data_IF_082694211215
#
_entry.id   IF_082694211215
#
_cell.length_a   1.000
_cell.length_b   1.000
_cell.length_c   1.000
_cell.angle_alpha   90.00
_cell.angle_beta   90.00
_cell.angle_gamma   90.00
#
_symmetry.space_group_name_H-M   'P 1'
#
loop_
_entity.id
_entity.type
_entity.pdbx_description
1 polymer ?
#
# COMPACT_ATOMS: atom_id res chain seq x y z
N UNK A 1 25.89 13.06 0.57
CA UNK A 1 25.26 13.95 1.48
C UNK A 1 25.87 13.34 2.92
N UNK A 2 26.53 14.20 4.28
CA UNK A 2 26.19 14.23 5.66
C UNK A 2 25.43 14.68 5.95
N UNK A 3 24.33 13.93 6.36
CA UNK A 3 23.11 14.58 7.50
C UNK A 3 23.34 14.29 8.60
N UNK A 4 22.40 15.40 9.29
CA UNK A 4 23.02 15.87 10.59
C UNK A 4 22.07 14.67 11.48
N UNK A 5 22.12 14.68 12.67
CA UNK A 5 21.29 13.78 13.36
C UNK A 5 19.65 14.39 13.91
N UNK A 6 20.07 15.43 13.75
CA UNK A 6 19.09 16.46 13.93
C UNK A 6 17.71 16.43 12.51
N UNK A 7 18.44 16.47 11.30
CA UNK A 7 17.85 16.18 10.40
C UNK A 7 17.21 15.35 9.79
N UNK A 8 18.25 13.95 10.33
CA UNK A 8 17.51 12.87 10.08
C UNK A 8 16.11 12.33 10.77
N UNK A 9 16.57 12.87 12.65
CA UNK A 9 15.45 12.71 13.50
C UNK A 9 13.56 13.68 13.00
N UNK A 10 13.77 14.83 12.21
CA UNK A 10 12.67 15.55 11.21
C UNK A 10 12.08 14.88 10.05
N UNK A 11 13.40 13.90 9.42
CA UNK A 11 12.89 13.35 8.32
C UNK A 11 12.22 12.19 8.75
N UNK A 12 12.48 11.10 9.77
CA UNK A 12 11.95 10.21 10.55
C UNK A 12 10.66 10.61 11.11
N UNK A 13 10.21 12.12 11.72
CA UNK A 13 9.06 12.58 11.93
C UNK A 13 8.26 12.56 10.58
N UNK A 14 8.41 13.25 9.82
CA UNK A 14 7.96 13.13 8.66
C UNK A 14 6.76 12.38 7.64
N UNK A 15 7.81 11.38 7.65
CA UNK A 15 7.76 9.61 7.77
C UNK A 15 6.35 9.34 8.46
N UNK A 16 6.92 9.03 9.99
CA UNK A 16 6.00 9.11 10.65
C UNK A 16 4.09 9.66 10.45
N UNK A 17 4.32 10.85 10.25
CA UNK A 17 3.17 11.64 9.72
C UNK A 17 2.21 11.21 8.88
N UNK A 18 3.31 10.92 7.68
CA UNK A 18 2.49 10.69 5.98
C UNK A 18 1.96 8.90 6.97
N UNK A 19 2.09 8.56 8.04
CA UNK A 19 0.92 7.04 8.26
C UNK A 19 -0.56 7.38 8.88
N UNK A 20 -0.33 8.85 9.06
CA UNK A 20 -2.00 9.07 9.28
C UNK A 20 -2.35 8.83 8.02
N UNK A 21 -2.09 9.05 6.88
CA UNK A 21 -3.05 9.14 5.80
C UNK A 21 -3.27 7.12 4.94
N UNK A 22 -2.23 6.59 5.64
CA UNK A 22 -2.18 5.07 5.28
C UNK A 22 -3.63 4.45 5.06
N UNK A 23 -4.28 3.98 3.96
CA UNK A 23 -5.17 3.12 3.50
C UNK A 23 -6.71 4.21 2.71
N UNK A 24 -6.18 5.71 3.01
CA UNK A 24 -6.86 6.99 2.55
C UNK A 24 -7.02 7.63 1.74
N UNK A 25 -5.31 7.75 0.92
CA UNK A 25 -4.82 8.46 -0.41
C UNK A 25 -4.99 7.86 -1.39
N UNK A 26 -4.90 6.58 -1.70
CA UNK A 26 -4.77 6.25 -3.08
C UNK A 26 -5.72 6.45 -3.86
N UNK A 27 -5.06 6.81 -5.32
CA UNK A 27 -4.22 6.62 -5.65
C UNK A 27 -2.96 7.58 -6.10
N UNK A 28 -3.02 8.68 -4.80
CA UNK A 28 -1.89 9.61 -4.55
C UNK A 28 -0.96 8.69 -3.48
N UNK A 29 0.18 9.25 -3.61
CA UNK A 29 1.48 8.69 -2.71
C UNK A 29 1.05 9.15 -1.04
N UNK A 30 1.57 8.54 -0.48
CA UNK A 30 1.76 8.77 0.87
C UNK A 30 2.82 10.04 1.31
N UNK A 31 2.56 11.10 1.56
CA UNK A 31 3.73 12.13 2.09
C UNK A 31 2.88 12.92 3.52
N UNK A 32 4.12 12.91 3.91
CA UNK A 32 4.06 13.85 4.97
C UNK A 32 5.11 14.94 4.62
N UNK A 33 4.93 16.15 5.78
CA UNK A 33 5.53 17.57 6.14
C UNK A 33 6.18 17.87 7.23
N UNK A 34 7.34 18.22 7.54
CA UNK A 34 7.40 18.86 8.63
C UNK A 34 8.14 20.42 8.80
N UNK A 35 7.55 21.17 9.61
CA UNK A 35 8.00 22.75 9.09
C UNK A 35 8.73 22.65 10.55
N UNK A 36 9.91 22.99 10.42
CA UNK A 36 11.07 23.15 11.14
C UNK A 36 11.81 24.60 11.64
N UNK A 37 11.41 25.53 12.62
CA UNK A 37 11.94 27.05 12.67
C UNK A 37 13.43 26.98 13.73
N UNK A 38 14.25 27.66 13.77
CA UNK A 38 15.37 27.20 15.17
C UNK A 38 14.96 26.38 15.53
N UNK A 39 15.25 24.80 14.98
CA UNK A 39 15.92 23.99 15.55
C UNK A 39 14.12 23.31 15.98
N UNK A 40 13.61 23.80 16.21
CA UNK A 40 12.25 23.39 16.35
C UNK A 40 11.41 22.67 15.48
N UNK A 41 10.62 21.44 15.85
CA UNK A 41 9.17 21.61 14.91
C UNK A 41 8.22 22.56 15.17
N UNK A 42 7.45 23.40 13.95
CA UNK A 42 6.42 24.32 14.29
C UNK A 42 5.40 24.16 13.89
N UNK A 43 5.64 22.60 12.89
CA UNK A 43 3.79 22.26 12.35
C UNK A 43 4.52 21.00 11.33
N UNK A 44 3.37 20.13 11.37
CA UNK A 44 2.96 18.49 10.97
C UNK A 44 1.76 18.73 9.78
N UNK A 45 2.07 17.98 8.52
CA UNK A 45 1.07 17.85 7.59
C UNK A 45 1.33 16.63 7.02
N UNK A 46 0.25 15.57 6.12
CA UNK A 46 0.08 14.75 5.73
C UNK A 46 -1.19 14.79 4.64
N UNK A 47 -1.21 14.20 4.01
CA UNK A 47 -1.95 13.84 2.91
C UNK A 47 -3.14 12.83 3.66
N UNK A 48 -4.42 13.12 3.56
CA UNK A 48 -5.01 12.87 4.77
C UNK A 48 -6.04 11.82 4.26
N UNK A 49 -6.82 12.52 3.17
CA UNK A 49 -7.21 11.69 2.00
C UNK A 49 -7.49 12.23 0.45
N UNK A 50 -8.04 11.39 -0.51
CA UNK A 50 -8.16 11.72 -1.70
C UNK A 50 -8.76 13.09 -1.97
N UNK A 51 -8.03 13.76 -2.40
CA UNK A 51 -8.73 14.85 -2.92
C UNK A 51 -8.71 16.26 -1.57
N UNK A 52 -8.31 15.93 -0.78
CA UNK A 52 -7.38 16.74 0.52
C UNK A 52 -6.47 17.50 0.23
N UNK A 53 -6.38 18.25 1.30
CA UNK A 53 -4.81 18.80 0.53
C UNK A 53 -3.48 18.35 0.83
N UNK A 54 -2.47 18.47 -0.02
CA UNK A 54 -1.29 18.24 0.41
C UNK A 54 -0.29 18.47 1.86
N UNK A 55 0.45 17.73 2.31
CA UNK A 55 0.93 17.42 3.02
C UNK A 55 2.33 18.40 3.67
N UNK A 56 2.54 19.66 2.19
CA UNK A 56 3.14 20.33 3.05
C UNK A 56 1.80 22.37 2.85
N UNK A 57 0.80 21.64 1.93
CA UNK A 57 -0.36 22.96 2.06
C UNK A 57 -1.38 22.74 3.61
N UNK A 58 -1.19 21.38 4.44
CA UNK A 58 -1.24 21.00 5.29
C UNK A 58 -0.62 21.25 6.45
N UNK A 59 0.60 21.45 6.49
CA UNK A 59 1.72 21.79 7.38
C UNK A 59 1.77 23.41 7.09
N UNK A 60 1.65 23.76 6.63
CA UNK A 60 1.72 25.44 5.93
C UNK A 60 0.63 26.13 7.37
N UNK A 61 -0.94 25.12 6.85
CA UNK A 61 -1.97 25.46 7.28
C UNK A 61 -1.52 25.35 8.72
N UNK A 62 -1.19 23.86 9.30
CA UNK A 62 -1.24 23.87 10.59
C UNK A 62 -0.08 24.68 11.30
N UNK A 63 1.11 25.03 10.82
CA UNK A 63 1.44 26.77 11.98
C UNK A 63 0.89 27.66 11.53
N UNK A 64 -0.10 28.30 10.79
CA UNK A 64 -1.00 29.55 11.14
C UNK A 64 -2.05 29.63 11.99
N UNK A 65 -2.59 28.15 11.72
CA UNK A 65 -3.56 27.88 13.02
C UNK A 65 -2.96 27.95 14.57
N UNK A 66 -1.84 27.23 14.82
CA UNK A 66 -1.28 27.41 15.92
C UNK A 66 -0.11 28.59 15.91
N UNK A 67 -0.59 30.04 15.85
CA UNK A 67 -0.09 31.14 15.35
C UNK A 67 1.22 31.03 14.96
N UNK A 68 2.32 30.08 14.14
CA UNK A 68 3.43 30.34 13.79
C UNK A 68 3.42 30.29 12.67
N UNK A 69 4.97 31.20 12.59
CA UNK A 69 5.14 31.73 11.09
C UNK A 69 6.17 30.83 10.30
N UNK A 70 5.41 30.29 9.35
CA UNK A 70 6.04 29.64 8.73
C UNK A 70 7.47 30.16 7.80
N UNK A 71 7.07 31.22 7.36
CA UNK A 71 8.56 31.99 6.99
C UNK A 71 9.91 31.84 7.37
N UNK A 72 10.98 31.68 7.00
CA UNK A 72 12.57 31.27 6.90
C UNK A 72 12.26 29.89 8.03
N UNK A 73 11.39 28.90 7.82
CA UNK A 73 11.29 27.69 8.06
C UNK A 73 11.95 26.99 7.06
N UNK A 74 12.45 25.32 7.57
CA UNK A 74 12.97 24.44 6.49
C UNK A 74 11.17 23.13 6.49
N UNK A 75 11.27 22.98 5.37
CA UNK A 75 10.53 22.45 5.27
C UNK A 75 10.97 20.80 5.05
N UNK A 76 10.64 19.27 5.49
CA UNK A 76 11.04 18.00 5.68
C UNK A 76 10.03 17.77 4.97
N UNK A 77 9.82 16.97 3.25
CA UNK A 77 8.75 16.48 2.69
C UNK A 77 9.22 14.89 2.39
N UNK A 78 8.43 13.98 2.39
CA UNK A 78 8.54 12.62 2.55
C UNK A 78 8.77 12.08 0.59
N UNK A 79 8.22 13.12 0.19
CA UNK A 79 8.30 12.89 -1.66
C UNK A 79 8.46 14.51 -2.12
N UNK A 80 9.11 14.85 -3.77
CA UNK A 80 9.12 15.38 -4.14
C UNK A 80 7.83 16.67 -4.18
N UNK A 81 7.90 17.85 -4.15
CA UNK A 81 6.66 18.44 -4.22
C UNK A 81 6.43 18.72 -5.51
N UNK A 82 4.84 18.58 -5.52
CA UNK A 82 4.29 19.06 -6.89
C UNK A 82 4.56 19.85 -7.37
N UNK A 83 4.43 19.97 -8.89
CA UNK A 83 4.19 21.75 -9.70
C UNK A 83 3.62 21.84 -10.80
N UNK A 84 2.63 21.13 -10.26
CA UNK A 84 1.45 21.11 -11.72
C UNK A 84 -0.24 21.22 -10.81
N UNK A 85 -0.62 22.29 -11.85
CA UNK A 85 -2.26 22.07 -10.98
C UNK A 85 -3.38 21.23 -11.23
N UNK A 86 -3.14 20.78 -9.59
CA UNK A 86 -4.68 20.09 -9.77
C UNK A 86 -5.97 20.53 -9.23
N UNK A 87 -6.48 20.20 -7.99
CA UNK A 87 -7.35 20.50 -7.40
C UNK A 87 -6.94 21.82 -6.55
N UNK A 88 -6.39 21.54 -6.17
CA UNK A 88 -5.21 22.64 -5.56
C UNK A 88 -4.07 23.16 -6.04
N UNK A 89 -3.61 24.83 -5.52
CA UNK A 89 -2.31 25.41 -6.06
C UNK A 89 -1.15 23.86 -5.90
N UNK A 90 -0.05 24.09 -7.03
CA UNK A 90 0.91 23.41 -6.69
C UNK A 90 1.81 23.54 -5.16
N UNK A 91 1.94 22.51 -4.74
CA UNK A 91 2.86 22.47 -3.52
C UNK A 91 3.96 23.49 -2.90
N UNK A 92 4.76 23.61 -4.57
CA UNK A 92 5.84 24.53 -4.58
C UNK A 92 5.35 26.16 -4.35
N UNK A 93 4.34 26.21 -5.15
CA UNK A 93 3.73 27.87 -5.01
C UNK A 93 3.28 27.80 -3.57
N UNK A 94 2.71 26.90 -2.89
CA UNK A 94 2.49 27.13 -1.53
C UNK A 94 3.53 27.30 -0.56
N UNK A 95 5.06 26.39 -0.69
CA UNK A 95 5.83 26.68 -0.12
C UNK A 95 6.87 28.27 -0.55
N UNK A 96 6.56 28.53 -1.71
CA UNK A 96 7.31 29.62 -1.56
C UNK A 96 6.14 30.56 -1.07
N UNK A 97 5.14 31.18 -1.13
CA UNK A 97 3.99 32.08 -0.75
C UNK A 97 4.24 31.89 0.87
N UNK A 98 4.85 31.04 1.55
CA UNK A 98 4.53 30.40 2.47
C UNK A 98 6.35 31.14 3.69
N UNK A 99 7.18 31.33 2.36
CA UNK A 99 8.85 31.87 2.54
C UNK A 99 9.57 31.02 2.79
N UNK A 100 9.27 29.50 2.99
CA UNK A 100 9.96 28.73 3.56
C UNK A 100 11.34 29.14 2.47
N UNK A 101 12.16 28.60 3.43
CA UNK A 101 13.77 29.05 2.88
C UNK A 101 14.84 27.63 2.84
N UNK A 102 14.38 26.78 2.88
CA UNK A 102 15.05 25.21 2.68
C UNK A 102 13.41 24.82 2.24
N UNK A 103 14.22 23.63 1.71
CA UNK A 103 13.12 22.33 1.49
C UNK A 103 14.24 21.08 1.62
N UNK A 104 14.37 19.64 2.32
CA UNK A 104 14.49 18.75 2.60
C UNK A 104 14.14 17.56 1.86
N UNK A 105 14.21 16.82 1.38
CA UNK A 105 13.35 16.19 0.52
C UNK A 105 14.16 14.35 0.63
N UNK A 106 12.91 14.07 0.72
CA UNK A 106 13.68 12.07 1.37
C UNK A 106 13.54 11.49 -0.21
N UNK A 107 12.48 11.63 -0.84
CA UNK A 107 12.45 11.26 -2.50
C UNK A 107 11.81 12.27 -3.27
N UNK A 108 12.48 11.72 -4.50
CA UNK A 108 12.17 12.55 -6.19
C UNK A 108 11.03 12.07 -6.08
N UNK A 109 10.15 12.38 -7.52
CA UNK A 109 8.83 12.19 -7.45
C UNK A 109 9.17 11.18 -8.94
N UNK A 110 9.28 9.78 -9.05
CA UNK A 110 9.29 8.79 -9.92
C UNK A 110 8.62 8.90 -11.60
N UNK A 111 6.94 9.76 -11.20
CA UNK A 111 6.14 9.80 -12.15
C UNK A 111 6.83 11.33 -13.61
N UNK A 112 6.80 11.18 -14.55
CA UNK A 112 7.87 11.82 -15.81
C UNK A 112 6.90 12.92 -15.66
N UNK A 113 6.09 13.25 -15.54
CA UNK A 113 5.37 14.38 -15.45
C UNK A 113 5.34 15.65 -14.47
N UNK A 114 6.11 15.04 -13.52
CA UNK A 114 6.17 15.72 -12.00
C UNK A 114 7.93 16.05 -11.90
N UNK A 115 8.57 14.81 -12.07
CA UNK A 115 9.81 14.50 -11.68
C UNK A 115 10.87 15.26 -12.23
N UNK A 116 11.50 16.21 -10.82
CA UNK A 116 12.36 17.50 -11.26
C UNK A 116 11.74 18.48 -11.17
N UNK A 117 10.56 19.17 -11.70
CA UNK A 117 9.99 20.17 -11.79
C UNK A 117 9.56 20.79 -10.74
N UNK A 118 9.42 20.02 -9.64
CA UNK A 118 9.05 20.70 -8.13
C UNK A 118 10.36 21.59 -7.65
N UNK A 119 11.75 20.37 -7.86
CA UNK A 119 12.80 20.93 -7.34
C UNK A 119 13.57 22.24 -7.95
N UNK A 120 13.52 21.94 -9.42
CA UNK A 120 13.85 23.23 -10.50
C UNK A 120 13.03 24.37 -10.01
N UNK A 121 11.98 24.32 -9.57
CA UNK A 121 10.39 25.16 -9.91
C UNK A 121 11.23 26.29 -8.07
N UNK A 122 11.46 25.56 -6.93
CA UNK A 122 11.50 25.84 -5.85
C UNK A 122 12.94 26.70 -5.95
N UNK A 123 13.97 25.81 -6.37
CA UNK A 123 15.39 26.69 -6.58
C UNK A 123 15.60 27.61 -7.17
N UNK A 124 14.59 28.18 -8.99
CA UNK A 124 14.52 28.94 -9.39
C UNK A 124 13.74 30.23 -8.46
N UNK A 125 13.01 29.80 -7.42
CA UNK A 125 12.53 30.86 -6.81
C UNK A 125 13.27 31.05 -5.88
N UNK A 126 14.50 30.78 -5.82
CA UNK A 126 15.97 31.10 -4.37
C UNK A 126 15.38 30.32 -3.18
N UNK A 127 14.85 29.27 -3.16
CA UNK A 127 14.45 28.18 -2.36
C UNK A 127 16.09 27.12 -2.30
N UNK A 128 16.60 27.15 -0.79
CA UNK A 128 17.42 26.13 -1.16
C UNK A 128 16.59 24.37 -1.24
N UNK A 129 17.28 23.93 -1.86
CA UNK A 129 16.84 21.69 -1.98
C UNK A 129 17.57 21.11 -1.98
N UNK A 130 17.65 20.29 -1.13
CA UNK A 130 18.67 19.09 -0.98
C UNK A 130 17.89 17.66 -0.84
N UNK A 131 18.23 16.74 -1.53
CA UNK A 131 17.31 15.35 -1.43
C UNK A 131 17.90 14.38 -1.10
N UNK A 132 17.15 13.28 -0.98
CA UNK A 132 18.31 11.94 -0.67
C UNK A 132 18.04 11.53 0.99
N UNK A 133 17.30 12.42 1.68
CA UNK A 133 17.61 12.20 3.08
C UNK A 133 16.68 11.14 3.76
N UNK A 134 16.94 9.76 3.53
CA UNK A 134 16.43 8.51 4.53
C UNK A 134 15.61 8.26 2.97
N UNK A 135 15.88 8.09 1.96
CA UNK A 135 15.35 7.66 0.34
C UNK A 135 14.71 6.16 0.75
N UNK A 136 15.85 5.43 1.05
CA UNK A 136 15.11 3.85 1.41
C UNK A 136 13.76 3.90 2.30
N UNK A 137 13.98 4.43 3.07
CA UNK A 137 12.63 4.46 4.01
C UNK A 137 11.76 4.74 3.64
N UNK A 138 11.25 6.25 2.72
CA UNK A 138 10.41 6.93 2.25
C UNK A 138 10.21 5.48 1.12
N UNK A 139 10.67 5.13 0.10
CA UNK A 139 10.28 4.52 -1.38
C UNK A 139 9.49 3.19 -0.50
N UNK A 140 10.36 2.55 0.85
CA UNK A 140 9.47 1.40 1.10
C UNK A 140 7.68 1.86 1.87
N UNK A 141 8.18 2.67 2.21
CA UNK A 141 6.91 3.48 3.03
C UNK A 141 5.67 3.52 1.42
N UNK A 142 6.45 4.06 0.69
CA UNK A 142 5.24 4.35 -0.62
C UNK A 142 5.27 3.28 -1.95
N UNK A 143 6.18 2.06 -1.62
CA UNK A 143 6.56 0.88 -2.45
C UNK A 143 5.27 1.33 -3.83
N UNK A 144 3.89 1.08 -3.23
CA UNK A 144 2.90 0.50 -4.36
C UNK A 144 2.56 1.81 -5.41
N UNK A 145 3.11 3.05 -4.80
CA UNK A 145 3.09 4.15 -5.57
C UNK A 145 4.19 4.22 -6.71
N UNK A 146 5.44 4.00 -6.18
CA UNK A 146 6.32 3.56 -6.94
C UNK A 146 6.01 2.72 -7.81
N UNK A 147 6.11 1.52 -7.57
CA UNK A 147 6.05 0.63 -8.38
C UNK A 147 5.01 0.76 -9.55
N UNK A 148 3.82 0.97 -9.32
CA UNK A 148 2.72 1.53 -10.12
C UNK A 148 3.35 2.94 -11.46
N UNK A 149 4.22 3.48 -10.72
CA UNK A 149 4.89 5.00 -11.41
C UNK A 149 5.62 4.33 -12.67
N UNK A 150 6.43 3.28 -12.32
CA UNK A 150 7.75 2.51 -13.13
C UNK A 150 6.72 1.56 -14.12
N UNK A 151 5.74 0.26 -13.13
CA UNK A 151 5.16 -0.59 -14.02
C UNK A 151 4.11 -0.39 -14.78
N UNK A 152 3.60 0.17 -14.50
CA UNK A 152 2.13 0.73 -14.70
C UNK A 152 0.69 -0.52 -14.43
N UNK A 153 1.29 -1.36 -13.10
CA UNK A 153 0.91 -2.43 -12.50
C UNK A 153 1.01 -2.19 -11.06
N UNK A 154 -0.44 -2.53 -10.65
CA UNK A 154 -0.42 -2.90 -9.33
C UNK A 154 0.97 -3.56 -8.38
N UNK A 155 1.25 -2.98 -7.45
CA UNK A 155 1.50 -4.06 -6.30
C UNK A 155 1.12 -5.33 -6.07
N UNK A 156 1.39 -6.89 -6.52
CA UNK A 156 0.61 -8.03 -5.65
C UNK A 156 1.16 -8.32 -4.47
N UNK A 157 0.25 -8.15 -3.98
CA UNK A 157 0.71 -9.13 -2.20
C UNK A 157 -0.18 -9.92 -1.57
N UNK A 158 0.10 -11.28 -2.13
CA UNK A 158 -0.33 -12.10 -1.65
C UNK A 158 -0.55 -12.38 0.11
N UNK A 159 -1.86 -13.32 0.39
CA UNK A 159 -1.57 -13.86 1.76
C UNK A 159 -2.71 -15.13 1.48
N UNK A 160 -1.44 -15.99 2.27
CA UNK A 160 -2.33 -17.12 2.80
C UNK A 160 -2.25 -17.70 4.02
N UNK A 161 -3.03 -18.30 4.59
CA UNK A 161 -3.00 -19.17 5.70
C UNK A 161 -3.18 -20.54 5.36
N UNK A 162 -2.55 -21.18 6.36
CA UNK A 162 -2.14 -22.42 6.56
C UNK A 162 -2.22 -23.14 8.04
N UNK A 163 -2.64 -24.42 7.88
CA UNK A 163 -2.12 -25.04 9.53
C UNK A 163 -1.06 -25.33 9.35
N UNK A 164 -0.87 -25.82 10.73
CA UNK A 164 0.82 -26.66 11.75
C UNK A 164 1.38 -27.24 9.90
N UNK A 165 0.82 -28.26 9.27
CA UNK A 165 0.95 -28.95 8.47
C UNK A 165 1.29 -28.59 6.84
N UNK A 166 0.64 -27.34 6.66
CA UNK A 166 0.72 -26.55 5.73
C UNK A 166 -0.33 -26.49 4.37
N UNK A 167 -1.66 -27.20 5.21
CA UNK A 167 -2.85 -27.07 4.46
C UNK A 167 -3.27 -25.59 4.87
N UNK A 168 -3.86 -25.20 3.36
CA UNK A 168 -4.93 -24.18 3.57
C UNK A 168 -6.86 -24.33 3.83
N UNK A 169 -6.97 -25.77 3.90
CA UNK A 169 -8.47 -25.70 4.21
C UNK A 169 -8.79 -27.61 4.65
N UNK A 170 -9.71 -27.65 5.42
CA UNK A 170 -10.11 -28.88 5.86
C UNK A 170 -11.00 -28.98 5.28
N UNK A 171 -11.55 -30.39 4.63
CA UNK A 171 -12.67 -30.75 3.90
C UNK A 171 -13.82 -31.66 4.78
N UNK A 172 -12.99 -31.45 6.26
CA UNK A 172 -14.46 -31.92 7.19
C UNK A 172 -15.80 -31.34 7.01
N UNK A 173 -16.98 -31.72 7.46
CA UNK A 173 -18.12 -31.09 7.43
C UNK A 173 -17.95 -30.44 8.84
N UNK A 174 -17.20 -30.14 9.50
CA UNK A 174 -16.60 -29.54 10.97
C UNK A 174 -15.75 -28.55 10.38
N UNK A 175 -15.50 -28.34 9.36
CA UNK A 175 -14.64 -27.35 8.62
C UNK A 175 -14.55 -25.71 8.74
N UNK A 176 -13.88 -25.29 9.44
CA UNK A 176 -14.04 -23.53 10.00
C UNK A 176 -12.89 -22.86 9.95
N UNK A 177 -13.02 -21.60 10.23
CA UNK A 177 -12.09 -20.58 10.20
C UNK A 177 -10.36 -21.07 11.22
N UNK A 178 -9.88 -21.25 10.66
CA UNK A 178 -8.35 -21.25 11.56
C UNK A 178 -7.28 -20.57 12.28
N UNK A 179 -7.76 -19.43 12.08
CA UNK A 179 -6.97 -18.22 12.49
C UNK A 179 -7.34 -17.65 13.57
N UNK A 180 -6.96 -16.95 14.41
CA UNK A 180 -7.55 -15.93 15.27
C UNK A 180 -7.87 -15.11 15.07
N UNK A 181 -8.59 -14.30 16.02
CA UNK A 181 -9.33 -13.08 15.65
C UNK A 181 -8.44 -11.99 15.63
N UNK A 182 -7.28 -11.94 16.54
CA UNK A 182 -6.06 -11.18 16.05
C UNK A 182 -5.58 -10.98 14.78
N UNK A 183 -5.69 -12.27 14.47
CA UNK A 183 -4.96 -12.83 12.93
C UNK A 183 -5.99 -11.49 12.30
N UNK A 184 -7.41 -12.13 11.87
CA UNK A 184 -8.47 -11.56 11.52
C UNK A 184 -8.34 -9.54 11.21
N UNK A 185 -7.62 -9.17 12.61
CA UNK A 185 -7.68 -7.73 12.79
C UNK A 185 -6.43 -7.28 11.97
N UNK A 186 -5.56 -7.98 11.60
CA UNK A 186 -4.30 -8.07 10.49
C UNK A 186 -4.60 -8.16 9.65
N UNK A 187 -5.21 -9.04 9.45
CA UNK A 187 -5.71 -9.20 7.69
C UNK A 187 -6.48 -8.18 7.17
N UNK A 188 -7.14 -7.69 8.00
CA UNK A 188 -8.55 -6.51 7.78
C UNK A 188 -7.53 -4.76 7.77
N UNK A 189 -6.82 -5.20 8.57
CA UNK A 189 -5.57 -4.09 8.01
C UNK A 189 -4.80 -4.20 6.76
N UNK A 190 -4.64 -5.32 6.61
CA UNK A 190 -3.86 -5.27 5.29
C UNK A 190 -4.76 -4.84 4.07
N UNK A 191 -6.33 -5.67 3.91
CA UNK A 191 -7.29 -5.01 3.37
C UNK A 191 -7.35 -3.70 3.22
N UNK A 192 -7.45 -3.18 4.02
CA UNK A 192 -7.68 -1.42 3.98
C UNK A 192 -6.34 -0.87 3.43
N UNK A 193 -5.49 -1.51 3.48
CA UNK A 193 -4.39 -0.75 2.47
C UNK A 193 -4.17 -0.95 0.80
N UNK A 194 -5.19 -2.06 0.89
CA UNK A 194 -4.96 -2.34 -0.82
C UNK A 194 -6.35 -1.79 -1.58
N UNK A 195 -6.24 -1.64 -3.16
CA UNK A 195 -7.09 -1.00 -4.39
C UNK A 195 -8.40 -1.53 -4.38
N UNK A 196 -7.76 -3.57 -4.42
CA UNK A 196 -8.11 -4.37 -4.55
C UNK A 196 -8.06 -5.49 -4.26
N UNK A 197 -8.96 -6.92 -4.17
CA UNK A 197 -8.82 -7.95 -3.33
C UNK A 197 -9.53 -9.06 -4.86
N UNK A 198 -8.56 -10.03 -4.83
CA UNK A 198 -8.59 -10.92 -6.05
C UNK A 198 -8.42 -12.17 -5.43
N UNK A 199 -9.62 -12.86 -5.83
CA UNK A 199 -10.00 -14.07 -5.92
C UNK A 199 -9.93 -15.26 -7.24
N UNK A 200 -9.96 -16.84 -7.07
CA UNK A 200 -10.49 -17.49 -7.26
C UNK A 200 -11.87 -17.83 -7.66
N UNK A 201 -12.85 -17.90 -8.41
CA UNK A 201 -14.09 -18.66 -8.45
C UNK A 201 -14.38 -19.73 -7.47
N UNK A 202 -13.70 -20.72 -7.02
CA UNK A 202 -13.46 -21.51 -6.04
C UNK A 202 -13.49 -21.33 -4.46
N UNK A 203 -12.93 -20.30 -4.51
CA UNK A 203 -12.71 -20.04 -3.18
C UNK A 203 -14.61 -19.40 -3.32
N UNK A 204 -14.97 -18.23 -3.54
CA UNK A 204 -15.93 -18.08 -3.79
C UNK A 204 -17.33 -18.94 -3.77
N UNK A 205 -17.34 -20.00 -4.58
CA UNK A 205 -17.66 -21.19 -4.24
C UNK A 205 -18.19 -21.71 -2.78
N UNK A 206 -16.63 -21.96 -2.59
CA UNK A 206 -16.19 -22.76 -1.04
C UNK A 206 -16.66 -22.28 -0.10
N UNK A 207 -16.33 -20.65 -0.03
CA UNK A 207 -16.60 -19.48 1.54
C UNK A 207 -17.44 -18.77 1.40
N UNK A 208 -17.90 -18.54 0.10
CA UNK A 208 -18.74 -17.42 0.04
C UNK A 208 -18.48 -15.97 0.41
N UNK A 209 -17.46 -15.58 0.60
CA UNK A 209 -16.45 -14.77 1.22
C UNK A 209 -17.43 -13.08 0.87
N UNK A 210 -17.38 -12.28 1.76
CA UNK A 210 -17.54 -11.06 1.42
C UNK A 210 -16.57 -9.79 0.75
N UNK A 211 -15.02 -10.15 1.21
CA UNK A 211 -14.01 -9.12 0.66
C UNK A 211 -13.84 -8.13 1.19
N UNK A 212 -14.98 -7.95 2.30
CA UNK A 212 -14.83 -6.34 2.76
C UNK A 212 -14.15 -6.34 3.79
N UNK A 213 -13.79 -4.84 3.54
CA UNK A 213 -13.04 -4.25 5.23
C UNK A 213 -14.18 -3.89 6.60
N UNK A 214 -14.28 -4.38 7.48
CA UNK A 214 -15.32 -4.31 8.52
C UNK A 214 -15.10 -4.70 9.71
N UNK A 215 -13.41 -5.04 10.17
CA UNK A 215 -13.10 -4.91 11.38
C UNK A 215 -12.36 -3.87 11.85
N UNK A 216 -11.85 -3.00 11.38
CA UNK A 216 -10.86 -2.31 11.29
C UNK A 216 -11.67 -0.58 10.89
N UNK A 217 -11.37 0.42 11.32
CA UNK A 217 -11.84 1.42 10.29
C UNK A 217 -11.59 1.69 8.90
N UNK A 218 -12.24 1.96 7.88
CA UNK A 218 -11.97 2.30 6.86
C UNK A 218 -12.87 3.15 5.64
N UNK A 219 -12.08 4.42 5.57
CA UNK A 219 -12.89 5.12 4.33
C UNK A 219 -13.32 4.80 3.55
N UNK A 220 -12.77 3.57 2.63
CA UNK A 220 -13.49 3.15 1.23
C UNK A 220 -13.27 1.73 1.43
N UNK A 221 -13.74 0.84 0.48
CA UNK A 221 -13.78 -0.45 0.28
C UNK A 221 -12.73 -0.65 -1.08
N UNK A 222 -12.21 -1.88 -1.01
CA UNK A 222 -11.23 -2.45 -2.40
C UNK A 222 -12.45 -2.92 -3.18
N UNK A 223 -11.73 -2.48 -4.24
CA UNK A 223 -12.78 -3.31 -5.36
C UNK A 223 -12.32 -5.18 -5.34
N UNK A 224 -13.26 -5.61 -5.98
CA UNK A 224 -13.31 -7.14 -5.42
C UNK A 224 -13.15 -7.46 -6.64
N UNK A 225 -12.41 -8.68 -7.45
CA UNK A 225 -11.95 -9.29 -8.08
C UNK A 225 -12.38 -10.40 -8.31
N UNK A 226 -12.99 -11.38 -9.32
CA UNK A 226 -13.48 -12.86 -9.22
C UNK A 226 -12.67 -13.37 -10.78
N UNK A 227 -11.83 -14.43 -10.61
CA UNK A 227 -11.04 -14.99 -11.86
C UNK A 227 -11.99 -16.35 -11.51
N UNK A 228 -13.02 -16.07 -12.61
CA UNK A 228 -14.55 -16.89 -13.33
C UNK A 228 -14.22 -17.24 -14.51
N UNK A 229 -13.32 -17.90 -15.72
CA UNK A 229 -13.01 -18.01 -16.98
C UNK A 229 -14.26 -18.80 -17.49
N UNK A 230 -15.05 -19.92 -16.34
CA UNK A 230 -16.05 -20.56 -16.61
C UNK A 230 -17.06 -20.57 -16.31
N UNK A 231 -17.79 -19.37 -16.08
CA UNK A 231 -18.69 -18.60 -15.49
C UNK A 231 -19.26 -19.67 -14.05
N UNK A 232 -18.98 -20.20 -12.97
CA UNK A 232 -19.05 -20.52 -12.48
C UNK A 232 -19.34 -20.17 -11.15
N UNK A 233 -19.44 -18.60 -10.97
CA UNK A 233 -20.05 -17.72 -9.88
C UNK A 233 -21.49 -17.68 -9.30
N UNK A 234 -21.44 -19.00 -8.11
CA UNK A 234 -23.08 -18.82 -7.93
C UNK A 234 -23.64 -17.38 -8.08
N UNK A 235 -25.23 -17.45 -8.41
CA UNK A 235 -26.01 -16.03 -8.60
C UNK A 235 -26.30 -15.77 -7.04
N UNK A 236 -26.65 -16.48 -5.85
CA UNK A 236 -26.75 -16.30 -5.19
C UNK A 236 -25.63 -15.49 -3.97
N UNK A 237 -24.12 -15.57 -4.44
CA UNK A 237 -22.91 -15.44 -3.41
C UNK A 237 -22.81 -13.91 -3.02
N UNK A 238 -22.83 -13.82 -1.98
CA UNK A 238 -22.84 -12.42 -1.57
C UNK A 238 -21.99 -11.47 -2.11
N UNK A 239 -21.09 -11.30 -3.24
CA UNK A 239 -19.94 -10.85 -3.67
C UNK A 239 -20.83 -10.43 -4.91
N UNK A 240 -22.11 -10.68 -5.21
CA UNK A 240 -22.87 -10.45 -6.35
C UNK A 240 -24.01 -9.35 -5.99
N UNK A 241 -24.60 -9.58 -4.78
CA UNK A 241 -25.93 -9.23 -3.78
C UNK A 241 -25.63 -8.61 -2.91
N UNK A 242 -24.97 -7.90 -2.73
CA UNK A 242 -24.30 -6.46 -1.91
C UNK A 242 -23.86 -5.23 -2.57
N UNK A 243 -23.83 -4.10 -1.92
CA UNK A 243 -23.60 -2.67 -2.27
C UNK A 243 -22.27 -2.36 -3.00
N UNK A 244 -21.49 -3.45 -3.11
CA UNK A 244 -20.09 -3.30 -3.10
C UNK A 244 -19.47 -3.95 -4.51
N UNK A 245 -18.98 -3.34 -5.01
CA UNK A 245 -17.60 -3.06 -6.56
C UNK A 245 -17.57 -4.49 -6.41
N UNK A 246 -17.92 -5.29 -7.77
CA UNK A 246 -17.06 -6.98 -7.98
C UNK A 246 -16.46 -6.82 -9.46
N UNK A 247 -15.70 -6.97 -9.60
CA UNK A 247 -15.15 -7.11 -11.42
C UNK A 247 -15.21 -8.94 -11.37
N UNK A 248 -16.16 -9.31 -12.14
CA UNK A 248 -16.26 -11.05 -12.78
C UNK A 248 -15.37 -10.92 -13.68
N UNK A 249 -14.08 -11.63 -13.84
CA UNK A 249 -13.37 -11.91 -15.32
C UNK A 249 -13.82 -13.04 -15.89
N UNK A 250 -14.83 -13.08 -16.70
CA UNK A 250 -14.92 -14.14 -17.02
C UNK A 250 -14.09 -14.72 -19.14
N UNK A 251 -15.17 -14.51 -19.96
CA UNK A 251 -14.67 -14.48 -21.12
C UNK A 251 -13.40 -13.09 -21.69
N UNK A 252 -13.46 -12.28 -20.66
CA UNK A 252 -12.53 -11.05 -20.73
C UNK A 252 -11.21 -11.28 -20.21
N UNK A 253 -10.82 -12.34 -19.39
CA UNK A 253 -9.59 -12.77 -19.33
C UNK A 253 -9.14 -13.62 -19.84
N UNK A 254 -8.08 -12.72 -20.33
CA UNK A 254 -6.94 -13.28 -21.13
C UNK A 254 -5.77 -14.19 -20.23
N UNK A 255 -5.07 -12.99 -19.72
CA UNK A 255 -3.95 -13.58 -18.94
C UNK A 255 -3.97 -12.78 -17.58
N UNK A 256 -3.01 -13.68 -16.17
CA UNK A 256 -3.02 -12.75 -15.38
C UNK A 256 -2.03 -11.08 -15.61
N UNK A 257 -1.18 -10.84 -16.47
CA UNK A 257 -0.30 -9.79 -16.43
C UNK A 257 -1.15 -8.90 -17.30
N UNK A 258 -2.16 -9.44 -18.62
CA UNK A 258 -3.50 -8.51 -18.73
C UNK A 258 -4.41 -7.85 -17.99
N UNK A 259 -4.75 -8.62 -17.28
CA UNK A 259 -5.64 -7.85 -15.78
C UNK A 259 -4.55 -7.07 -14.98
N UNK A 260 -3.30 -7.36 -14.68
CA UNK A 260 -2.71 -6.29 -14.08
C UNK A 260 -2.45 -5.06 -14.40
N UNK A 261 -1.84 -5.03 -15.98
CA UNK A 261 -2.70 -3.67 -16.82
C UNK A 261 -3.40 -3.20 -17.13
N UNK A 262 -4.83 -4.26 -17.21
CA UNK A 262 -5.79 -3.05 -16.67
C UNK A 262 -6.29 -2.87 -15.42
N UNK A 263 -5.63 -3.11 -14.33
CA UNK A 263 -5.81 -2.90 -13.08
C UNK A 263 -4.97 -1.48 -13.06
N UNK A 264 -3.73 -1.53 -13.53
CA UNK A 264 -2.61 -0.34 -13.50
C UNK A 264 -3.59 0.79 -14.23
N UNK A 265 -4.56 0.51 -15.36
CA UNK A 265 -5.09 1.48 -16.02
C UNK A 265 -6.17 2.49 -15.21
N UNK A 266 -6.75 1.30 -14.56
CA UNK A 266 -7.45 1.82 -13.58
C UNK A 266 -7.01 2.62 -11.93
N UNK A 267 -5.76 2.46 -12.44
CA UNK A 267 -4.54 3.23 -10.68
C UNK A 267 -5.06 2.44 -9.61
N UNK A 268 -5.39 1.25 -9.99
CA UNK A 268 -4.76 0.03 -8.73
C UNK A 268 -3.50 0.01 -8.60
N UNK A 269 -2.82 0.62 -7.60
CA UNK A 269 -1.81 0.49 -6.96
C UNK A 269 -1.34 -0.72 -6.15
N UNK A 270 -2.13 -1.28 -5.23
CA UNK A 270 -2.20 -2.20 -4.47
C UNK A 270 -2.89 -3.59 -4.41
N UNK A 271 -2.57 -4.75 -5.07
CA UNK A 271 -4.01 -5.49 -5.00
C UNK A 271 -3.51 -6.82 -4.15
N UNK A 272 -4.17 -7.02 -3.27
CA UNK A 272 -4.41 -8.57 -2.75
C UNK A 272 -4.94 -10.02 -3.35
N UNK A 273 -3.99 -10.67 -3.09
CA UNK A 273 -4.55 -11.90 -3.82
C UNK A 273 -4.75 -12.73 -2.77
N UNK A 274 -6.12 -13.04 -2.09
CA UNK A 274 -6.59 -14.03 -1.33
C UNK A 274 -6.68 -15.39 -1.92
N UNK A 275 -6.39 -15.40 -3.09
CA UNK A 275 -6.99 -16.92 -3.98
C UNK A 275 -6.84 -18.12 -2.94
N UNK A 276 -7.31 -19.53 -3.31
CA UNK A 276 -6.92 -20.59 -3.26
C UNK A 276 -5.75 -20.72 -3.57
N UNK A 277 -5.13 -21.98 -3.34
CA UNK A 277 -3.89 -22.46 -3.87
C UNK A 277 -3.49 -22.60 -5.18
N UNK A 278 -4.56 -22.52 -6.54
CA UNK A 278 -4.02 -22.53 -7.99
C UNK A 278 -4.41 -21.49 -7.96
N UNK A 279 -4.42 -20.26 -7.79
CA UNK A 279 -4.50 -18.93 -8.31
C UNK A 279 -2.83 -18.24 -7.34
N UNK A 280 -2.70 -18.27 -6.13
CA UNK A 280 -1.45 -18.35 -6.11
C UNK A 280 -0.34 -18.98 -6.70
N UNK A 281 -0.52 -20.33 -6.69
CA UNK A 281 0.26 -21.14 -7.41
C UNK A 281 0.89 -20.22 -9.31
N UNK A 282 -0.23 -19.91 -9.58
CA UNK A 282 0.02 -19.10 -11.42
C UNK A 282 0.89 -17.60 -11.06
N UNK A 283 0.03 -16.95 -10.17
CA UNK A 283 1.13 -15.80 -10.14
C UNK A 283 2.16 -16.10 -9.03
N UNK A 284 3.34 -17.10 -8.40
CA UNK A 284 4.25 -17.64 -8.42
C UNK A 284 4.78 -18.45 -9.27
N UNK A 285 4.20 -18.48 -10.38
CA UNK A 285 5.00 -19.25 -11.54
C UNK A 285 5.09 -18.37 -12.69
N UNK A 286 3.99 -17.30 -12.49
CA UNK A 286 4.55 -16.26 -13.63
C UNK A 286 5.43 -15.53 -13.11
N UNK A 287 5.98 -14.60 -12.20
CA UNK A 287 6.86 -14.20 -10.98
C UNK A 287 6.17 -12.85 -10.83
N UNK A 288 4.80 -12.91 -10.22
CA UNK A 288 4.17 -11.94 -10.61
C UNK A 288 3.75 -11.41 -8.98
N UNK A 289 3.92 -12.04 -8.17
CA UNK A 289 4.27 -11.58 -6.61
C UNK A 289 5.36 -10.42 -6.44
N UNK A 290 4.82 -9.55 -5.72
CA UNK A 290 6.18 -8.56 -4.97
C UNK A 290 5.94 -8.85 -3.38
N UNK A 291 4.67 -8.94 -2.97
CA UNK A 291 5.20 -9.46 -1.49
C UNK A 291 3.92 -10.46 -1.18
N UNK A 292 4.72 -11.26 -0.37
CA UNK A 292 3.76 -12.79 0.27
C UNK A 292 3.84 -12.73 1.70
N UNK A 293 2.83 -12.82 2.29
CA UNK A 293 2.41 -12.92 3.91
C UNK A 293 2.10 -14.68 4.04
N UNK A 294 2.60 -15.03 4.47
CA UNK A 294 2.52 -16.64 5.16
C UNK A 294 2.23 -16.44 6.17
N UNK A 295 0.69 -16.94 6.94
CA UNK A 295 0.13 -17.07 7.82
C UNK A 295 0.25 -18.69 8.20
N UNK A 296 0.77 -18.57 9.69
CA UNK A 296 1.14 -20.14 10.07
C UNK A 296 -0.42 -20.46 11.40
N UNK A 297 -0.87 -21.36 11.48
CA UNK A 297 -1.54 -21.26 12.30
C UNK A 297 -0.62 -22.64 13.54
N UNK A 298 -1.09 -22.81 14.33
CA UNK A 298 -0.91 -23.80 15.15
C UNK A 298 -1.97 -24.92 15.15
N UNK A 299 -3.22 -24.62 14.65
CA UNK A 299 -4.04 -25.81 14.58
C UNK A 299 -3.47 -26.82 13.56
N UNK A 300 -4.58 -28.11 13.41
CA UNK A 300 -4.27 -28.93 12.44
C UNK A 300 -5.45 -29.17 11.60
N UNK A 301 -5.84 -29.85 10.67
CA UNK A 301 -6.88 -30.27 10.06
C UNK A 301 -6.77 -31.52 9.85
N UNK A 302 -8.22 -31.84 10.04
CA UNK A 302 -8.30 -33.65 10.22
C UNK A 302 -8.51 -34.29 8.41
N UNK A 303 -8.92 -33.57 7.28
CA UNK A 303 -9.65 -34.04 6.13
C UNK A 303 -8.45 -32.77 5.31
N UNK A 304 -7.32 -32.38 5.52
CA UNK A 304 -6.31 -31.63 5.34
C UNK A 304 -6.14 -31.04 3.61
N UNK A 305 -6.02 -30.37 2.91
CA UNK A 305 -6.04 -29.47 1.38
C UNK A 305 -5.07 -29.27 1.46
N UNK A 306 -3.52 -29.73 1.13
CA UNK A 306 -2.16 -29.26 0.55
C UNK A 306 -2.44 -27.89 -0.01
N UNK A 307 -1.53 -26.71 0.63
CA UNK A 307 -1.19 -25.75 -0.02
C UNK A 307 -0.40 -25.76 -1.05
N UNK A 308 0.59 -26.81 -1.08
CA UNK A 308 2.02 -27.17 -1.82
C UNK A 308 2.52 -25.66 -1.91
N UNK A 309 2.52 -24.77 -1.26
CA UNK A 309 3.18 -23.28 -0.81
C UNK A 309 4.09 -23.66 0.51
N UNK A 310 5.31 -23.70 0.19
CA UNK A 310 6.04 -23.85 1.36
C UNK A 310 7.16 -22.50 1.19
N UNK A 311 7.97 -22.33 2.22
CA UNK A 311 9.32 -21.44 2.01
C UNK A 311 10.18 -21.76 0.74
N UNK A 312 10.24 -23.15 0.59
CA UNK A 312 11.25 -23.36 -0.50
C UNK A 312 10.99 -22.72 -2.27
N UNK A 313 9.40 -23.13 -1.99
CA UNK A 313 8.56 -22.49 -3.20
C UNK A 313 9.09 -21.11 -3.44
N UNK A 314 8.86 -20.60 -2.13
CA UNK A 314 8.99 -18.74 -2.30
C UNK A 314 10.25 -18.67 -2.81
N UNK A 315 11.50 -18.94 -2.12
CA UNK A 315 12.86 -18.53 -2.75
C UNK A 315 12.77 -18.96 -4.07
N UNK A 316 12.32 -20.41 -4.87
CA UNK A 316 11.78 -20.79 -6.31
C UNK A 316 11.50 -19.69 -7.12
N UNK A 317 10.22 -19.00 -6.50
CA UNK A 317 9.88 -17.72 -7.02
C UNK A 317 10.92 -16.62 -6.90
N UNK A 318 11.84 -16.61 -6.29
CA UNK A 318 12.40 -15.12 -6.38
C UNK A 318 12.12 -14.44 -5.03
N UNK A 319 11.92 -14.87 -3.83
CA UNK A 319 11.18 -13.73 -2.58
C UNK A 319 12.25 -14.52 -1.76
N UNK A 320 12.52 -13.64 -0.83
CA UNK A 320 13.39 -13.40 0.15
C UNK A 320 12.87 -13.08 1.17
N UNK A 321 12.72 -13.86 2.54
CA UNK A 321 11.97 -13.72 3.83
C UNK A 321 12.72 -12.05 4.32
N UNK A 322 11.87 -11.55 4.90
CA UNK A 322 12.28 -9.76 5.08
C UNK A 322 12.00 -10.09 6.32
N UNK A 323 10.62 -10.46 7.21
CA UNK A 323 10.71 -10.40 8.85
C UNK A 323 9.29 -12.16 8.90
N UNK A 324 9.66 -11.64 10.24
CA UNK A 324 8.34 -12.86 10.71
C UNK A 324 7.72 -12.04 11.94
N UNK A 325 6.21 -11.85 11.98
CA UNK A 325 5.65 -11.05 13.09
C UNK A 325 4.82 -12.11 13.50
N UNK A 326 4.17 -11.96 14.82
CA UNK A 326 2.91 -12.40 15.51
C UNK A 326 1.73 -11.75 15.37
N UNK A 327 0.91 -12.33 14.39
CA UNK A 327 -0.80 -11.75 14.52
C UNK A 327 -1.66 -12.71 15.54
N UNK A 328 -1.95 -12.40 16.07
CA UNK A 328 -3.31 -12.66 17.51
C UNK A 328 -1.91 -13.92 17.57
N UNK A 329 -2.18 -15.01 17.42
CA UNK A 329 -2.08 -16.82 17.83
C UNK A 329 -1.07 -17.02 16.55
N UNK A 330 -1.01 -16.39 15.18
CA UNK A 330 -0.35 -16.98 14.48
C UNK A 330 1.10 -16.17 14.41
N UNK A 331 1.87 -17.55 13.94
CA UNK A 331 3.59 -16.51 13.05
C UNK A 331 3.05 -16.70 11.27
N UNK A 332 3.58 -15.16 11.33
CA UNK A 332 4.00 -14.48 10.11
C UNK A 332 4.89 -14.30 9.70
N UNK A 333 5.09 -15.18 8.30
CA UNK A 333 6.51 -14.64 7.67
C UNK A 333 6.37 -13.68 6.79
N UNK A 334 6.99 -12.86 6.33
CA UNK A 334 6.93 -12.24 4.95
C UNK A 334 7.89 -12.10 4.04
N UNK A 335 7.74 -11.97 2.94
CA UNK A 335 8.48 -12.86 2.10
C UNK A 335 8.47 -11.47 0.87
N UNK A 336 9.23 -10.63 0.78
CA UNK A 336 9.53 -9.76 -0.86
C UNK A 336 10.40 -10.27 -1.72
N UNK A 337 9.59 -9.60 -2.97
CA UNK A 337 10.70 -9.51 -4.47
C UNK A 337 11.98 -9.25 -4.04
N UNK A 338 13.19 -9.67 -4.48
CA UNK A 338 14.46 -8.69 -4.38
C UNK A 338 14.22 -7.45 -5.37
N UNK A 339 14.11 -6.42 -4.67
CA UNK A 339 14.14 -5.31 -5.83
C UNK A 339 15.40 -4.63 -6.63
#
# INVERSE_FOLDING_TARGET
MDWSKSQVEFMMRALEVAERGRGKVSPNPLVGCVLVKDGKVIAEGWHDHLGGLHAEQMAIHDAEANGHSPNGAVAYVTLEPCNHFGRTPPCTEALMWAGIKEVIIAHKDPNPTVRGSGIQALEDAGITVNYGLLESQAASQMHPFLNWCENRRPLVCVKLAIDANGSVDDRSEQAGRFTSEGCLDKVHELRRECDAILVGVDTVIRDDPSLTVRRVEASRQPLRIVIDPNKRIPKSSKLLNDNFETLVMSEEFRSLPALLNLLGDKEIQRLMVEGGPTTISHFLEQGLVDEFYLVQSSQVHQQPVPSNIDSKRLIDSGLIQVSKEQWGEEIVSIWNREI
#
